data_IF_559055932364
#
_entry.id   IF_559055932364
#
_cell.length_a   1.000
_cell.length_b   1.000
_cell.length_c   1.000
_cell.angle_alpha   90.00
_cell.angle_beta   90.00
_cell.angle_gamma   90.00
#
_symmetry.space_group_name_H-M   'P 1'
#
loop_
_entity.id
_entity.type
_entity.pdbx_description
1 polymer ?
#
# COMPACT_ATOMS: atom_id res chain seq x y z
N UNK A 1 0.06 7.45 -25.21
CA UNK A 1 0.22 8.82 -24.28
C UNK A 1 1.53 8.56 -23.63
N UNK A 2 1.63 10.42 -23.10
CA UNK A 2 2.94 10.38 -22.39
C UNK A 2 2.27 10.91 -20.98
N UNK A 3 2.29 10.25 -20.26
CA UNK A 3 2.29 10.33 -18.63
C UNK A 3 3.47 10.89 -17.85
N UNK A 4 3.38 12.08 -16.65
CA UNK A 4 4.19 12.89 -16.05
C UNK A 4 3.30 12.01 -14.25
N UNK A 5 4.34 10.94 -13.76
CA UNK A 5 3.71 10.55 -12.59
C UNK A 5 4.68 11.18 -11.56
N UNK A 6 3.97 11.92 -10.60
CA UNK A 6 5.15 12.73 -9.21
C UNK A 6 4.77 12.14 -8.19
N UNK A 7 6.00 11.55 -7.40
CA UNK A 7 5.58 10.94 -5.99
C UNK A 7 6.95 11.25 -5.33
N UNK A 8 6.54 11.31 -3.65
CA UNK A 8 7.33 12.01 -2.83
C UNK A 8 8.11 10.15 -2.29
N UNK A 9 7.73 9.08 -2.72
CA UNK A 9 8.21 8.11 -1.99
C UNK A 9 8.54 7.08 -3.54
N UNK A 10 9.45 6.49 -4.05
CA UNK A 10 9.56 5.22 -5.01
C UNK A 10 11.10 4.51 -4.90
N UNK A 11 11.19 3.76 -5.25
CA UNK A 11 12.03 2.33 -5.07
C UNK A 11 13.82 3.15 -5.15
N UNK A 12 14.48 2.48 -4.04
CA UNK A 12 14.15 1.04 -3.54
C UNK A 12 13.24 1.32 -2.30
N UNK A 13 13.02 2.27 -1.91
CA UNK A 13 11.76 2.59 -0.37
C UNK A 13 10.63 1.54 -1.11
N UNK A 14 10.23 0.71 0.01
CA UNK A 14 9.62 0.31 -0.35
C UNK A 14 8.09 0.17 1.00
N UNK A 15 7.26 0.92 0.04
CA UNK A 15 5.33 1.10 0.75
C UNK A 15 4.93 1.22 -0.06
N UNK A 16 3.29 1.28 0.10
CA UNK A 16 1.99 0.97 -0.84
C UNK A 16 2.11 1.72 -1.85
N UNK A 17 3.05 3.51 -1.43
CA UNK A 17 2.27 4.07 -2.13
C UNK A 17 3.55 4.11 -3.45
N UNK A 18 4.79 3.48 -3.41
CA UNK A 18 5.93 3.00 -3.78
C UNK A 18 5.04 1.90 -4.80
N UNK A 19 4.74 0.85 -4.56
CA UNK A 19 4.16 -0.27 -5.10
C UNK A 19 2.88 0.24 -6.30
N UNK A 20 1.95 1.03 -5.29
CA UNK A 20 0.93 1.45 -6.27
C UNK A 20 1.51 2.39 -7.68
N UNK A 21 2.39 3.67 -6.89
CA UNK A 21 3.25 3.89 -8.60
C UNK A 21 4.02 3.29 -9.42
N UNK A 22 4.11 1.94 -8.89
CA UNK A 22 5.36 1.11 -9.82
C UNK A 22 3.91 0.03 -10.40
N UNK A 23 3.25 -0.31 -10.17
CA UNK A 23 2.41 -0.86 -10.64
C UNK A 23 1.89 -0.47 -12.14
N UNK A 24 1.25 1.02 -11.77
CA UNK A 24 0.64 1.70 -12.30
C UNK A 24 1.61 2.30 -13.84
N UNK A 25 3.07 2.80 -13.33
CA UNK A 25 3.90 2.99 -14.22
C UNK A 25 4.02 1.58 -15.33
N UNK A 26 4.16 0.16 -14.56
CA UNK A 26 4.37 -0.90 -15.71
C UNK A 26 3.25 -1.34 -15.86
N UNK A 27 1.83 -1.01 -15.86
CA UNK A 27 0.49 -1.20 -16.17
C UNK A 27 0.34 -0.44 -17.65
N UNK A 28 0.90 1.20 -17.54
CA UNK A 28 0.84 2.61 -18.54
C UNK A 28 1.67 1.64 -19.71
N UNK A 29 2.60 1.35 -20.09
CA UNK A 29 3.77 0.30 -20.38
C UNK A 29 3.40 -0.59 -21.00
N UNK A 30 2.67 -1.35 -20.07
CA UNK A 30 2.63 -2.72 -20.93
C UNK A 30 1.25 -2.53 -22.11
N UNK A 31 0.27 -1.04 -21.12
CA UNK A 31 -0.92 -0.86 -22.54
C UNK A 31 -0.13 0.15 -23.86
N UNK A 32 1.48 0.42 -23.61
CA UNK A 32 2.11 0.78 -24.85
C UNK A 32 1.95 2.75 -24.94
N UNK A 33 1.85 3.37 -23.32
CA UNK A 33 1.90 4.44 -22.81
C UNK A 33 3.67 4.70 -22.89
N UNK A 34 3.90 6.15 -22.53
CA UNK A 34 5.37 6.48 -21.53
C UNK A 34 4.60 6.80 -20.50
N UNK A 35 5.03 6.45 -19.71
CA UNK A 35 4.97 6.82 -18.16
C UNK A 35 6.41 7.13 -17.99
N UNK A 36 7.00 8.41 -17.00
CA UNK A 36 7.81 9.29 -16.64
C UNK A 36 7.69 9.11 -14.99
N UNK A 37 8.45 8.78 -14.29
CA UNK A 37 8.35 8.96 -12.74
C UNK A 37 9.42 10.14 -12.34
N UNK A 38 9.12 10.96 -11.53
CA UNK A 38 9.46 11.96 -10.94
C UNK A 38 9.76 12.01 -9.57
N UNK A 39 10.78 11.34 -9.02
CA UNK A 39 10.47 11.16 -7.60
C UNK A 39 11.73 11.54 -6.67
N UNK A 40 12.05 11.40 -5.47
CA UNK A 40 13.29 12.00 -4.90
C UNK A 40 14.21 11.05 -5.02
N UNK A 41 15.97 11.77 -4.94
CA UNK A 41 17.33 10.50 -5.06
C UNK A 41 16.79 10.03 -3.95
N UNK A 42 17.27 8.77 -3.85
CA UNK A 42 17.84 7.84 -2.24
C UNK A 42 19.11 7.18 -2.76
N UNK A 43 19.55 7.02 -2.15
CA UNK A 43 21.11 5.99 -1.49
C UNK A 43 20.64 4.79 -2.02
N UNK A 44 21.22 4.12 -3.08
CA UNK A 44 21.52 3.12 -3.68
C UNK A 44 20.52 2.79 -4.89
N UNK A 45 19.84 3.83 -5.12
CA UNK A 45 18.47 3.39 -5.78
C UNK A 45 19.48 3.62 -7.86
N UNK A 46 19.25 2.35 -8.15
CA UNK A 46 19.53 1.63 -9.36
C UNK A 46 18.15 2.13 -10.03
N UNK A 47 18.05 2.84 -11.39
CA UNK A 47 16.73 2.96 -11.99
C UNK A 47 16.88 2.01 -13.44
N UNK A 48 15.88 1.50 -12.91
CA UNK A 48 15.58 0.38 -14.39
C UNK A 48 15.59 0.90 -15.68
N UNK A 49 15.20 2.24 -15.83
CA UNK A 49 14.35 3.57 -17.13
C UNK A 49 15.37 4.47 -16.85
N UNK A 50 15.34 5.22 -17.84
CA UNK A 50 16.07 6.83 -18.31
C UNK A 50 14.34 7.25 -17.67
N UNK A 51 13.32 7.15 -17.83
CA UNK A 51 12.06 7.51 -17.58
C UNK A 51 12.18 7.93 -15.87
N UNK A 52 12.85 7.54 -15.40
CA UNK A 52 13.15 7.69 -13.82
C UNK A 52 13.74 8.80 -13.59
N UNK A 53 12.98 9.99 -13.17
CA UNK A 53 14.08 11.11 -12.77
C UNK A 53 13.85 11.29 -11.63
N UNK A 54 15.43 11.97 -11.13
CA UNK A 54 15.60 11.50 -9.68
C UNK A 54 15.73 13.30 -9.34
N UNK A 55 14.93 13.74 -8.33
CA UNK A 55 14.94 15.33 -7.67
C UNK A 55 16.32 15.29 -6.63
N UNK A 56 16.89 16.30 -6.52
CA UNK A 56 17.84 16.55 -5.43
C UNK A 56 16.69 16.36 -4.23
N UNK A 57 17.51 15.67 -3.44
CA UNK A 57 16.76 15.37 -1.82
C UNK A 57 17.98 15.26 -0.98
N UNK A 58 17.46 15.57 0.35
CA UNK A 58 17.87 15.69 1.61
C UNK A 58 17.17 14.18 2.55
N UNK A 59 17.83 13.22 3.15
CA UNK A 59 17.68 12.43 4.01
C UNK A 59 16.04 13.15 5.37
N UNK A 60 15.49 12.19 5.41
CA UNK A 60 14.68 12.95 6.39
C UNK A 60 14.92 12.52 8.08
N UNK A 61 14.78 13.87 9.05
CA UNK A 61 15.82 13.26 10.16
C UNK A 61 14.81 12.50 10.88
N UNK A 62 13.59 12.37 10.78
CA UNK A 62 12.62 11.19 11.70
C UNK A 62 12.56 9.79 10.99
N UNK A 63 12.79 10.04 9.56
CA UNK A 63 12.58 8.63 9.20
C UNK A 63 13.95 8.83 8.23
N UNK A 64 15.26 7.99 8.17
CA UNK A 64 16.12 7.86 7.67
C UNK A 64 16.54 7.41 6.61
N UNK A 65 15.12 6.57 6.42
CA UNK A 65 15.01 5.56 4.92
C UNK A 65 14.24 6.71 4.00
N UNK A 66 13.29 7.46 4.33
CA UNK A 66 12.45 8.75 3.46
C UNK A 66 13.82 9.42 2.94
N UNK A 67 13.49 10.11 1.44
CA UNK A 67 14.11 11.40 1.73
C UNK A 67 13.11 12.60 0.69
N UNK A 68 13.41 13.83 1.65
CA UNK A 68 12.33 14.72 1.43
C UNK A 68 12.92 15.34 -0.12
N UNK A 69 12.30 15.62 -1.17
CA UNK A 69 12.86 15.96 -2.29
C UNK A 69 13.00 17.85 -2.50
N UNK A 70 13.60 17.67 -3.16
CA UNK A 70 14.06 19.49 -3.24
C UNK A 70 13.01 19.66 -4.69
N UNK A 71 11.52 20.45 -4.91
CA UNK A 71 11.04 20.78 -5.76
C UNK A 71 11.36 21.51 -6.89
N UNK A 72 12.94 21.91 -7.02
CA UNK A 72 13.54 22.61 -8.28
C UNK A 72 14.56 22.11 -8.31
N UNK A 73 15.19 22.27 -9.64
CA UNK A 73 15.94 21.54 -10.46
C UNK A 73 16.23 22.51 -11.87
N UNK A 74 17.16 22.76 -11.93
CA UNK A 74 17.41 23.64 -13.03
C UNK A 74 17.13 22.72 -14.30
N UNK A 75 17.77 21.22 -14.15
CA UNK A 75 18.04 20.13 -15.21
C UNK A 75 16.74 19.55 -15.47
N UNK A 76 16.17 19.34 -14.62
CA UNK A 76 15.05 18.49 -14.47
C UNK A 76 13.31 19.90 -14.98
N UNK A 77 13.74 21.00 -14.88
CA UNK A 77 12.90 21.86 -15.73
C UNK A 77 13.27 22.02 -17.33
N UNK A 78 14.95 21.93 -17.54
CA UNK A 78 15.30 21.66 -19.35
C UNK A 78 14.77 20.51 -19.52
N UNK A 79 14.70 19.13 -18.65
CA UNK A 79 14.34 18.22 -19.28
C UNK A 79 12.44 17.46 -19.56
N UNK A 80 12.12 18.40 -18.66
CA UNK A 80 10.03 18.44 -18.80
C UNK A 80 9.89 19.68 -19.85
N UNK A 81 10.86 20.91 -20.13
CA UNK A 81 10.46 22.06 -21.28
C UNK A 81 10.58 21.03 -22.91
N UNK A 82 11.36 20.30 -22.73
CA UNK A 82 11.40 19.41 -24.13
C UNK A 82 10.80 18.20 -24.36
N UNK A 83 10.10 17.98 -23.18
CA UNK A 83 9.02 16.32 -23.38
C UNK A 83 7.39 16.94 -23.24
N UNK A 84 6.59 16.64 -24.00
CA UNK A 84 4.92 16.79 -24.09
C UNK A 84 4.53 16.10 -23.47
N UNK A 85 4.20 16.29 -22.37
CA UNK A 85 3.16 15.29 -21.29
C UNK A 85 1.98 15.60 -21.72
N UNK A 86 0.30 14.78 -21.84
CA UNK A 86 -0.67 14.68 -22.19
C UNK A 86 -1.27 14.72 -20.70
N UNK A 87 -0.72 14.03 -19.88
CA UNK A 87 -0.88 14.43 -18.28
C UNK A 87 -0.37 13.93 -17.63
N UNK A 88 -0.42 15.52 -16.14
CA UNK A 88 0.32 15.22 -14.64
C UNK A 88 -0.11 14.73 -13.74
N UNK A 89 0.24 13.58 -13.36
CA UNK A 89 -0.04 12.94 -12.12
C UNK A 89 0.69 13.07 -11.10
N UNK A 90 -0.12 13.28 -9.88
CA UNK A 90 0.11 13.55 -8.86
C UNK A 90 0.11 13.00 -7.82
N UNK A 91 1.18 11.95 -7.15
CA UNK A 91 0.52 10.77 -6.08
C UNK A 91 0.96 11.36 -4.71
N UNK A 92 1.34 12.78 -4.35
CA UNK A 92 1.36 13.13 -3.07
C UNK A 92 0.99 14.73 -2.92
N UNK A 93 0.37 15.18 -2.31
CA UNK A 93 0.10 16.78 -2.00
C UNK A 93 1.31 18.35 -2.19
N UNK A 94 2.43 17.31 -1.06
CA UNK A 94 3.50 18.45 -0.75
C UNK A 94 4.51 18.03 -1.35
N UNK A 95 5.52 18.60 -1.30
CA UNK A 95 6.99 18.44 -1.83
C UNK A 95 6.77 18.34 -3.81
N UNK A 96 6.63 17.42 -4.25
CA UNK A 96 6.89 17.38 -5.62
C UNK A 96 5.37 17.42 -6.38
N UNK A 97 4.33 17.45 -5.22
CA UNK A 97 2.77 17.89 -5.84
C UNK A 97 3.05 19.04 -6.27
N UNK A 98 3.13 20.36 -5.16
CA UNK A 98 3.41 21.48 -6.34
C UNK A 98 4.24 21.12 -7.17
N UNK A 99 5.00 20.92 -7.47
CA UNK A 99 6.34 20.45 -8.76
C UNK A 99 5.36 20.38 -9.72
N UNK A 100 4.56 19.09 -9.62
CA UNK A 100 3.47 18.60 -11.01
C UNK A 100 2.53 19.30 -11.08
N UNK A 101 1.89 20.19 -10.24
CA UNK A 101 0.72 20.98 -10.65
C UNK A 101 1.08 22.71 -11.85
N UNK A 102 2.74 23.10 -11.10
CA UNK A 102 3.25 23.79 -11.39
C UNK A 102 3.66 23.56 -12.98
N UNK A 103 3.94 21.96 -13.32
CA UNK A 103 3.90 21.69 -14.57
C UNK A 103 2.81 21.56 -15.42
N UNK A 104 1.54 21.25 -15.07
CA UNK A 104 0.36 20.92 -15.64
C UNK A 104 0.10 22.64 -16.11
N UNK A 105 -0.43 23.43 -15.04
CA UNK A 105 -0.49 24.76 -15.37
C UNK A 105 0.53 24.89 -16.77
N UNK A 106 1.50 25.42 -16.67
CA UNK A 106 2.59 25.73 -17.97
C UNK A 106 2.64 25.20 -18.80
N UNK A 107 2.27 23.64 -19.16
CA UNK A 107 1.94 23.15 -20.27
C UNK A 107 0.38 23.40 -20.89
N UNK A 108 -0.44 23.85 -20.01
CA UNK A 108 -1.93 23.68 -19.97
C UNK A 108 -2.24 21.88 -19.83
N UNK A 109 -2.15 21.61 -19.45
CA UNK A 109 -2.34 20.03 -19.40
C UNK A 109 -2.88 19.30 -17.95
N UNK A 110 -3.46 18.34 -17.81
CA UNK A 110 -4.50 18.07 -16.73
C UNK A 110 -3.93 17.82 -15.72
N UNK A 111 -4.26 18.01 -14.52
CA UNK A 111 -3.58 17.40 -13.40
C UNK A 111 -4.66 16.50 -13.00
N UNK A 112 -3.83 15.26 -12.72
CA UNK A 112 -4.79 14.22 -11.90
C UNK A 112 -3.99 13.99 -10.43
N UNK A 113 -4.90 13.36 -9.52
CA UNK A 113 -3.98 13.21 -8.15
C UNK A 113 -4.85 11.71 -7.55
N UNK A 114 -4.06 11.11 -7.20
CA UNK A 114 -4.32 9.72 -6.21
C UNK A 114 -3.77 10.64 -4.63
N UNK A 115 -5.06 10.06 -4.05
CA UNK A 115 -5.41 10.55 -2.92
C UNK A 115 -5.04 9.07 -1.91
N UNK A 116 -3.65 9.00 -2.02
CA UNK A 116 -3.00 7.66 -1.04
C UNK A 116 -2.78 7.41 0.21
N UNK A 117 -2.72 8.82 1.12
CA UNK A 117 -2.57 8.27 2.37
C UNK A 117 -3.49 9.37 3.35
N UNK A 118 -3.89 9.00 4.15
CA UNK A 118 -4.50 9.46 5.48
C UNK A 118 -3.48 10.28 6.15
N UNK A 119 -2.87 11.33 5.88
CA UNK A 119 -1.55 12.39 6.05
C UNK A 119 -1.97 13.02 7.53
N UNK A 120 -3.21 12.46 8.00
CA UNK A 120 -3.31 13.09 9.51
C UNK A 120 -2.98 12.27 10.53
N UNK A 121 -3.10 10.94 9.66
CA UNK A 121 -2.95 9.66 10.78
C UNK A 121 -0.53 9.53 11.23
N UNK A 122 -0.38 10.55 9.88
CA UNK A 122 1.30 10.42 10.07
C UNK A 122 1.79 11.80 10.75
N UNK A 123 0.64 12.14 11.18
CA UNK A 123 1.05 13.90 12.34
C UNK A 123 1.79 13.42 13.23
N UNK A 124 2.09 12.32 13.77
CA UNK A 124 3.33 12.02 14.90
C UNK A 124 4.87 12.05 14.31
N UNK A 125 4.57 11.82 13.09
CA UNK A 125 6.32 11.75 12.39
C UNK A 125 7.05 13.45 12.01
N UNK A 126 6.05 14.21 12.37
CA UNK A 126 6.33 15.85 12.40
C UNK A 126 6.26 16.27 13.99
N UNK A 127 7.86 16.87 14.36
CA UNK A 127 7.85 17.36 15.82
C UNK A 127 7.20 18.89 15.74
N UNK A 128 5.95 19.15 15.75
CA UNK A 128 5.38 20.11 16.41
C UNK A 128 3.91 19.15 17.33
N UNK A 129 3.10 20.50 17.73
CA UNK A 129 1.60 19.69 18.24
C UNK A 129 1.20 19.14 17.01
N UNK A 130 0.16 17.69 17.35
CA UNK A 130 -0.57 17.10 17.13
C UNK A 130 -1.46 17.18 16.25
N UNK A 131 -2.79 18.21 17.07
CA UNK A 131 -3.79 18.24 16.55
C UNK A 131 -3.46 19.94 14.90
N UNK A 132 -2.24 20.46 15.78
CA UNK A 132 -2.29 21.53 14.35
C UNK A 132 -1.75 21.18 13.20
N UNK A 133 -0.63 19.82 13.42
CA UNK A 133 -0.44 19.27 11.95
C UNK A 133 -1.08 18.12 11.52
N UNK A 134 -2.25 17.85 12.09
CA UNK A 134 -3.31 16.82 12.22
C UNK A 134 -4.20 17.91 10.78
N UNK A 135 -4.63 19.09 11.39
CA UNK A 135 -5.25 20.31 10.89
C UNK A 135 -5.19 20.32 9.95
N UNK A 136 -3.75 20.40 9.58
CA UNK A 136 -2.72 21.04 8.27
C UNK A 136 -2.97 20.47 7.38
N UNK A 137 -2.55 19.24 7.66
CA UNK A 137 -2.17 18.19 6.19
C UNK A 137 -3.64 17.50 6.10
N UNK A 138 -4.69 17.84 6.89
CA UNK A 138 -6.78 17.54 6.20
C UNK A 138 -6.58 18.41 5.14
N UNK A 139 -6.08 20.05 5.49
CA UNK A 139 -6.54 21.17 4.88
C UNK A 139 -5.95 20.94 3.34
N UNK A 140 -4.59 20.42 3.84
CA UNK A 140 -3.61 21.32 2.54
C UNK A 140 -3.61 19.74 1.28
N UNK A 141 -4.21 18.35 1.93
CA UNK A 141 -4.57 17.41 1.32
C UNK A 141 -6.07 17.62 0.34
N UNK A 142 -6.82 17.92 1.25
CA UNK A 142 -8.05 18.37 0.87
C UNK A 142 -7.91 19.38 -0.56
N UNK A 143 -7.22 20.31 -0.23
CA UNK A 143 -6.77 22.04 -0.67
C UNK A 143 -6.60 21.54 -2.20
N UNK A 144 -4.97 20.67 -2.05
CA UNK A 144 -4.42 19.67 -3.39
C UNK A 144 -5.35 19.25 -4.08
N UNK A 145 -6.58 17.79 -3.51
CA UNK A 145 -7.30 17.53 -4.20
C UNK A 145 -8.70 18.80 -4.64
N UNK A 146 -8.26 19.85 -4.43
CA UNK A 146 -9.89 20.66 -4.95
C UNK A 146 -9.39 21.72 -5.95
N UNK A 147 -7.89 21.29 -6.16
CA UNK A 147 -7.19 21.90 -7.45
C UNK A 147 -6.68 21.00 -8.45
N UNK A 148 -6.95 19.90 -8.00
CA UNK A 148 -6.55 18.81 -9.23
C UNK A 148 -7.88 19.22 -10.65
N UNK A 149 -7.43 18.32 -11.56
CA UNK A 149 -8.86 18.23 -12.66
C UNK A 149 -9.57 17.08 -12.41
N UNK A 150 -8.93 16.34 -11.91
CA UNK A 150 -9.40 14.84 -11.48
C UNK A 150 -8.61 14.49 -10.62
N UNK A 151 -9.92 13.28 -9.45
CA UNK A 151 -9.09 12.81 -8.25
C UNK A 151 -9.45 11.44 -8.51
N UNK A 152 -7.93 10.27 -8.05
CA UNK A 152 -8.17 9.16 -7.92
C UNK A 152 -8.35 8.70 -6.20
N UNK A 153 -9.53 7.99 -6.05
CA UNK A 153 -9.21 7.59 -4.42
C UNK A 153 -9.54 6.28 -4.67
N UNK A 154 -8.53 5.47 -3.55
CA UNK A 154 -8.25 3.86 -3.83
C UNK A 154 -9.21 3.04 -2.93
N UNK A 155 -10.33 3.68 -2.58
CA UNK A 155 -11.41 3.57 -1.68
C UNK A 155 -12.67 4.25 -1.75
N UNK A 156 -13.87 3.54 -1.75
CA UNK A 156 -15.38 4.69 -1.49
C UNK A 156 -15.20 5.54 -0.20
N UNK A 157 -15.05 4.37 0.57
CA UNK A 157 -14.62 5.53 2.18
C UNK A 157 -13.39 7.12 1.63
N UNK A 158 -12.69 6.95 1.04
CA UNK A 158 -11.96 7.83 0.90
C UNK A 158 -12.28 8.51 0.05
N UNK A 159 -13.12 8.41 -1.08
CA UNK A 159 -14.14 9.49 -1.62
C UNK A 159 -15.09 10.64 -1.38
N UNK A 160 -15.84 9.16 -0.06
CA UNK A 160 -16.91 10.37 1.08
C UNK A 160 -15.99 10.49 1.63
N UNK A 161 -14.84 10.61 1.98
CA UNK A 161 -14.42 11.69 2.81
C UNK A 161 -13.87 12.89 2.35
N UNK A 162 -13.13 12.83 1.12
CA UNK A 162 -13.10 14.33 0.48
C UNK A 162 -14.22 15.05 0.08
N UNK A 163 -15.02 14.72 -0.16
CA UNK A 163 -16.70 14.91 -0.76
C UNK A 163 -16.89 15.63 0.86
N UNK A 164 -17.16 14.94 2.04
CA UNK A 164 -17.33 15.61 3.32
C UNK A 164 -16.59 16.88 3.51
N UNK A 165 -15.50 16.55 2.86
CA UNK A 165 -14.17 18.30 3.34
C UNK A 165 -14.18 18.94 2.32
N UNK A 166 -15.50 18.89 1.53
CA UNK A 166 -15.91 19.87 0.45
C UNK A 166 -14.90 19.58 -0.80
N UNK A 167 -14.28 18.62 -1.29
CA UNK A 167 -13.58 18.39 -2.85
C UNK A 167 -14.54 18.25 -3.40
N UNK A 168 -14.80 18.79 -4.39
CA UNK A 168 -15.88 19.19 -5.16
C UNK A 168 -15.69 19.07 -7.08
N UNK A 169 -13.95 18.61 -6.98
CA UNK A 169 -13.15 18.15 -8.02
C UNK A 169 -14.28 16.48 -8.51
N UNK A 170 -14.36 16.19 -9.74
CA UNK A 170 -15.10 14.89 -9.80
C UNK A 170 -14.10 13.84 -9.34
N UNK A 171 -14.52 13.00 -8.81
CA UNK A 171 -13.50 11.53 -7.96
C UNK A 171 -13.94 10.66 -8.64
N UNK A 172 -12.92 9.79 -8.70
CA UNK A 172 -12.92 8.33 -9.65
C UNK A 172 -12.46 7.39 -8.40
N UNK A 173 -12.95 6.44 -8.08
CA UNK A 173 -12.70 4.94 -7.56
C UNK A 173 -11.87 4.03 -7.83
N UNK A 174 -10.51 4.20 -7.99
CA UNK A 174 -9.49 3.11 -8.78
C UNK A 174 -8.73 2.86 -7.53
N UNK A 175 -8.93 1.08 -7.47
CA UNK A 175 -8.22 0.40 -6.23
C UNK A 175 -7.08 0.94 -6.91
N UNK A 176 -5.62 0.06 -6.32
CA UNK A 176 -4.77 -0.02 -6.62
C UNK A 176 -4.95 -1.73 -6.95
N UNK A 177 -4.34 -1.95 -8.32
CA UNK A 177 -4.80 -3.11 -8.77
C UNK A 177 -2.94 -4.32 -8.20
N UNK A 178 -3.50 -5.75 -8.14
CA UNK A 178 -2.65 -6.35 -8.00
C UNK A 178 -2.40 -7.54 -9.31
N UNK A 179 -1.12 -7.63 -9.74
CA UNK A 179 -0.52 -8.23 -10.63
C UNK A 179 -1.04 -9.98 -10.35
N UNK A 180 -2.54 -10.02 -10.95
CA UNK A 180 -2.58 -11.11 -10.58
C UNK A 180 -1.99 -12.45 -11.10
N UNK A 181 -1.14 -12.36 -12.07
CA UNK A 181 -0.98 -13.78 -12.87
C UNK A 181 0.52 -14.05 -12.36
N UNK A 182 1.30 -12.33 -11.16
CA UNK A 182 2.29 -13.44 -10.20
C UNK A 182 1.52 -13.53 -8.92
N UNK A 183 1.11 -12.89 -8.16
CA UNK A 183 0.22 -12.87 -6.90
C UNK A 183 -1.12 -13.85 -7.23
N UNK A 184 -0.56 -15.11 -7.38
CA UNK A 184 -1.88 -16.54 -7.48
C UNK A 184 -1.61 -17.54 -6.75
N UNK A 185 -2.48 -18.13 -6.56
CA UNK A 185 -2.50 -19.49 -5.92
C UNK A 185 -1.26 -20.55 -6.79
N UNK A 186 -0.50 -21.05 -5.82
CA UNK A 186 0.79 -21.60 -6.16
C UNK A 186 1.04 -22.86 -5.53
N UNK A 187 2.30 -23.66 -5.26
CA UNK A 187 3.20 -24.44 -5.34
C UNK A 187 2.90 -24.23 -3.85
N UNK A 188 2.07 -24.51 -3.04
CA UNK A 188 2.24 -24.44 -1.47
C UNK A 188 3.38 -25.10 -0.85
N UNK A 189 3.78 -26.49 -1.26
CA UNK A 189 4.72 -26.99 -0.65
C UNK A 189 5.87 -26.64 -0.86
N UNK A 190 6.28 -25.98 -1.80
CA UNK A 190 7.60 -25.56 -2.32
C UNK A 190 7.99 -23.96 -1.90
N UNK A 191 7.08 -23.00 -1.75
CA UNK A 191 6.96 -21.82 -1.01
C UNK A 191 7.32 -22.47 0.72
N UNK A 192 6.72 -23.09 1.24
CA UNK A 192 6.98 -23.90 2.46
C UNK A 192 8.12 -23.95 2.67
N UNK A 193 8.99 -24.51 2.09
CA UNK A 193 10.16 -25.23 1.92
C UNK A 193 11.02 -24.12 2.12
N UNK A 194 10.85 -23.49 0.96
CA UNK A 194 11.68 -22.05 1.03
C UNK A 194 11.98 -21.39 2.30
N UNK A 195 10.68 -21.33 3.19
CA UNK A 195 10.73 -20.26 4.54
C UNK A 195 10.74 -21.25 5.21
N UNK A 196 11.08 -22.36 5.53
CA UNK A 196 11.87 -23.01 6.24
C UNK A 196 10.63 -23.39 7.43
N UNK A 197 9.16 -23.67 6.45
CA UNK A 197 7.66 -23.93 7.46
C UNK A 197 7.69 -25.37 7.33
N UNK A 198 7.32 -25.95 8.14
CA UNK A 198 7.40 -27.49 8.28
C UNK A 198 5.97 -28.18 7.57
N UNK A 199 5.44 -29.39 7.33
CA UNK A 199 4.74 -29.81 7.15
C UNK A 199 3.86 -30.08 8.22
N UNK A 200 2.63 -29.76 8.46
CA UNK A 200 2.24 -29.68 9.45
C UNK A 200 1.90 -28.65 10.91
N UNK A 201 3.06 -27.48 10.24
CA UNK A 201 2.75 -26.15 10.98
C UNK A 201 1.84 -25.53 10.44
N UNK A 202 0.91 -24.63 11.21
CA UNK A 202 0.05 -24.03 10.74
C UNK A 202 0.68 -22.51 10.70
N UNK A 203 0.82 -21.93 9.56
CA UNK A 203 1.58 -20.53 9.11
C UNK A 203 0.74 -19.21 9.12
N UNK A 204 0.41 -18.49 10.06
CA UNK A 204 0.25 -17.05 10.72
C UNK A 204 1.46 -16.06 9.54
N UNK A 205 0.72 -15.26 9.30
CA UNK A 205 1.34 -13.89 7.60
C UNK A 205 1.23 -12.42 8.28
N UNK A 206 1.96 -11.99 8.60
CA UNK A 206 1.96 -10.48 8.46
C UNK A 206 3.18 -9.89 7.46
N UNK A 207 2.67 -8.66 6.53
CA UNK A 207 3.18 -7.99 5.57
C UNK A 207 2.93 -6.59 5.32
N UNK A 208 3.59 -6.00 6.46
CA UNK A 208 3.96 -4.52 6.12
C UNK A 208 4.94 -3.97 6.23
N UNK A 209 4.92 -2.41 6.57
CA UNK A 209 5.71 -1.52 7.53
C UNK A 209 5.22 -1.69 9.20
N UNK A 210 6.34 -2.14 10.14
CA UNK A 210 6.66 -2.43 10.87
C UNK A 210 6.93 -0.73 12.19
N UNK A 211 5.72 -0.28 11.68
CA UNK A 211 5.01 1.22 11.98
C UNK A 211 3.86 1.56 13.56
N UNK A 212 4.17 2.39 14.12
CA UNK A 212 2.99 2.10 15.30
C UNK A 212 1.68 2.42 14.37
N UNK A 213 1.30 2.62 13.54
CA UNK A 213 -0.04 3.14 13.01
C UNK A 213 -0.61 1.69 12.25
N UNK A 214 0.71 0.67 12.05
CA UNK A 214 -0.01 -0.28 12.05
C UNK A 214 -0.01 -1.58 13.23
N UNK A 215 -0.57 -1.43 14.20
CA UNK A 215 0.09 -2.09 15.26
C UNK A 215 0.33 -3.62 15.70
N UNK A 216 1.54 -3.24 15.16
CA UNK A 216 2.02 -4.97 15.28
C UNK A 216 1.93 -5.50 16.66
N UNK A 217 1.70 -5.12 17.49
CA UNK A 217 2.21 -5.41 18.78
C UNK A 217 0.80 -6.22 19.23
N UNK A 218 -0.34 -5.37 18.26
CA UNK A 218 -1.77 -6.33 18.41
C UNK A 218 -1.52 -8.13 17.89
N UNK A 219 -0.56 -8.07 16.88
CA UNK A 219 -0.49 -9.34 15.89
C UNK A 219 0.28 -10.22 16.75
N UNK A 220 1.34 -9.58 17.85
CA UNK A 220 1.94 -10.39 18.25
C UNK A 220 1.68 -10.83 19.41
N UNK A 221 0.54 -9.84 20.28
CA UNK A 221 -0.02 -10.28 21.43
C UNK A 221 -1.07 -11.36 21.04
N UNK A 222 -2.06 -11.69 19.79
CA UNK A 222 -2.64 -12.14 19.13
C UNK A 222 -2.13 -13.71 18.95
N UNK A 223 -0.84 -13.48 18.41
CA UNK A 223 -0.29 -14.55 17.96
C UNK A 223 0.10 -15.74 19.35
N UNK A 224 0.52 -14.84 20.55
CA UNK A 224 0.47 -15.62 21.84
C UNK A 224 -0.60 -16.87 22.40
N UNK A 225 -1.57 -16.05 22.40
CA UNK A 225 -3.03 -17.01 22.31
C UNK A 225 -3.12 -17.74 21.21
N UNK A 226 -2.79 -17.31 20.03
CA UNK A 226 -3.28 -18.38 19.21
C UNK A 226 -2.16 -19.59 19.41
N UNK A 227 -0.81 -19.45 19.55
CA UNK A 227 0.08 -20.17 20.01
C UNK A 227 -0.12 -21.29 20.93
N UNK A 228 -0.72 -20.74 21.86
CA UNK A 228 -1.23 -21.42 23.17
C UNK A 228 -2.09 -22.61 23.00
N UNK A 229 -3.35 -22.15 21.79
CA UNK A 229 -4.39 -23.22 21.14
C UNK A 229 -3.56 -23.71 20.13
N UNK A 230 -2.87 -23.88 19.23
CA UNK A 230 -2.88 -24.21 18.17
C UNK A 230 -1.10 -24.43 18.41
N UNK A 231 -0.98 -25.27 18.66
CA UNK A 231 0.50 -25.85 19.17
C UNK A 231 1.57 -26.21 17.91
N UNK A 232 0.97 -26.13 16.73
CA UNK A 232 1.76 -26.37 15.60
C UNK A 232 2.22 -24.81 14.76
N UNK A 233 1.57 -24.01 15.85
CA UNK A 233 1.53 -22.25 15.17
C UNK A 233 2.17 -21.70 14.97
N UNK A 234 3.00 -20.84 13.67
CA UNK A 234 3.91 -19.98 13.87
C UNK A 234 3.83 -18.99 12.74
N UNK A 235 4.38 -17.71 13.63
CA UNK A 235 4.40 -16.24 12.73
C UNK A 235 5.30 -15.81 12.34
N UNK A 236 5.28 -15.43 10.99
CA UNK A 236 6.19 -14.88 10.12
C UNK A 236 5.44 -13.57 9.99
N UNK A 237 6.63 -12.56 9.89
CA UNK A 237 6.72 -11.23 9.83
C UNK A 237 7.70 -10.75 8.62
N UNK A 238 6.72 -9.89 7.65
CA UNK A 238 7.66 -9.21 6.67
C UNK A 238 7.57 -8.20 6.39
N UNK A 239 8.94 -7.49 6.34
CA UNK A 239 8.58 -5.31 6.61
C UNK A 239 9.67 -5.33 7.39
N UNK A 240 9.65 -3.81 7.35
CA UNK A 240 10.74 -3.06 8.22
C UNK A 240 10.04 -1.70 8.48
N UNK A 241 10.31 -1.07 9.65
CA UNK A 241 9.49 0.32 9.85
C UNK A 241 10.29 0.60 11.47
N UNK A 242 10.10 1.59 12.00
CA UNK A 242 10.37 2.64 13.46
C UNK A 242 10.21 1.58 13.90
N UNK A 243 9.22 0.74 14.33
CA UNK A 243 8.86 0.11 15.67
C UNK A 243 9.48 -1.35 15.67
N UNK A 244 10.37 -1.64 14.67
CA UNK A 244 11.21 -2.98 13.84
C UNK A 244 11.93 -3.49 15.60
N UNK A 245 12.75 -2.56 16.01
CA UNK A 245 13.38 -2.82 17.30
C UNK A 245 12.60 -3.08 18.71
N UNK A 246 12.02 -2.21 18.70
CA UNK A 246 10.58 -2.20 19.62
C UNK A 246 9.55 -3.84 19.41
N UNK A 247 9.26 -4.13 18.57
CA UNK A 247 8.53 -4.99 18.23
C UNK A 247 9.61 -6.40 18.13
N UNK A 248 10.88 -6.32 18.35
CA UNK A 248 11.91 -7.85 18.04
C UNK A 248 12.20 -7.68 19.61
N UNK A 249 11.82 -6.38 20.72
CA UNK A 249 11.82 -6.86 22.02
C UNK A 249 11.12 -7.21 22.58
N UNK A 250 9.92 -7.15 21.77
CA UNK A 250 8.46 -7.36 22.41
C UNK A 250 8.50 -8.92 22.06
N UNK A 251 8.48 -9.25 21.30
CA UNK A 251 8.11 -10.83 20.78
C UNK A 251 9.43 -11.73 21.37
N UNK A 252 10.35 -11.04 22.10
CA UNK A 252 11.38 -12.20 22.66
C UNK A 252 10.95 -12.35 24.00
N UNK A 253 9.98 -11.51 24.73
CA UNK A 253 9.32 -11.51 26.05
C UNK A 253 8.37 -12.57 26.01
N UNK A 254 7.79 -12.72 25.22
CA UNK A 254 6.70 -13.68 24.96
C UNK A 254 7.15 -15.39 24.94
N UNK A 255 6.05 -15.77 25.53
CA UNK A 255 6.51 -17.40 25.71
C UNK A 255 6.80 -18.17 24.57
N UNK A 256 6.42 -17.69 23.44
CA UNK A 256 6.15 -18.34 22.10
C UNK A 256 7.12 -17.98 21.14
N UNK A 257 8.39 -16.91 21.49
CA UNK A 257 9.15 -15.92 21.40
C UNK A 257 10.24 -17.16 19.87
N UNK A 258 10.55 -18.52 20.36
CA UNK A 258 11.07 -19.10 19.13
C UNK A 258 10.26 -19.57 17.79
N UNK A 259 8.89 -19.13 17.74
CA UNK A 259 7.65 -19.38 17.02
C UNK A 259 7.41 -18.43 15.87
N UNK A 260 8.09 -17.16 16.73
CA UNK A 260 8.24 -15.58 15.90
C UNK A 260 9.64 -15.50 15.00
N UNK A 261 8.71 -15.52 13.56
CA UNK A 261 10.08 -15.01 12.60
C UNK A 261 9.64 -13.63 12.23
N UNK A 262 10.95 -12.64 12.10
CA UNK A 262 10.87 -11.76 11.30
C UNK A 262 11.90 -11.88 9.77
N UNK A 263 11.47 -11.32 9.15
CA UNK A 263 11.99 -11.72 7.69
C UNK A 263 12.91 -10.28 6.80
N UNK A 264 12.29 -9.03 7.73
CA UNK A 264 13.03 -7.87 6.71
C UNK A 264 12.54 -7.75 5.57
N UNK A 265 12.79 -6.31 4.74
CA UNK A 265 12.23 -6.13 3.69
C UNK A 265 12.77 -7.26 3.05
N UNK A 266 11.55 -7.48 1.61
CA UNK A 266 11.71 -8.32 0.91
C UNK A 266 10.97 -7.61 -0.28
N UNK A 267 12.25 -7.48 -1.59
CA UNK A 267 11.48 -7.10 -2.57
C UNK A 267 9.91 -7.71 -3.14
N UNK A 268 9.46 -6.80 -3.14
CA UNK A 268 7.91 -6.73 -3.75
C UNK A 268 7.39 -8.52 -4.38
N UNK A 269 8.09 -8.71 -5.36
CA UNK A 269 8.35 -10.06 -5.97
C UNK A 269 8.70 -10.90 -5.53
N UNK A 270 8.95 -11.10 -4.24
CA UNK A 270 9.80 -12.03 -3.39
C UNK A 270 8.45 -12.20 -2.12
N UNK A 271 7.28 -11.48 -2.19
CA UNK A 271 6.18 -12.09 -1.33
C UNK A 271 5.68 -12.91 -1.33
N UNK A 272 5.57 -13.23 -3.11
CA UNK A 272 3.85 -14.23 -3.23
C UNK A 272 4.79 -15.69 -2.55
N UNK A 273 5.95 -16.15 -2.37
CA UNK A 273 6.03 -17.29 -1.64
C UNK A 273 5.82 -17.32 -0.10
N UNK A 274 5.85 -16.01 0.14
CA UNK A 274 4.95 -15.45 2.09
C UNK A 274 3.18 -15.73 1.61
N UNK A 275 3.24 -15.22 0.87
CA UNK A 275 1.42 -15.65 0.08
C UNK A 275 0.88 -17.00 0.60
N UNK A 276 1.56 -17.29 -0.49
CA UNK A 276 1.36 -19.27 -0.83
C UNK A 276 1.50 -20.22 -0.02
N UNK A 277 2.54 -19.70 1.04
CA UNK A 277 2.99 -20.72 2.35
C UNK A 277 2.07 -20.44 3.69
N UNK A 278 1.49 -19.54 3.97
CA UNK A 278 0.46 -19.24 4.71
C UNK A 278 -0.75 -19.79 4.72
N UNK A 279 -1.38 -19.97 5.95
CA UNK A 279 -2.55 -20.52 6.23
C UNK A 279 -3.67 -19.15 6.32
N UNK A 280 -3.53 -18.08 7.24
CA UNK A 280 -4.02 -17.11 7.54
C UNK A 280 -3.23 -15.72 7.43
N UNK A 281 -4.02 -14.82 7.05
CA UNK A 281 -3.05 -13.60 7.12
C UNK A 281 -3.80 -12.51 8.37
N UNK A 282 -2.72 -12.40 8.88
CA UNK A 282 -3.28 -11.54 10.06
C UNK A 282 -2.86 -9.92 10.02
N UNK A 283 -3.92 -8.85 10.23
CA UNK A 283 -3.65 -7.88 9.86
C UNK A 283 -4.39 -6.55 10.89
N UNK A 284 -3.55 -5.77 11.67
CA UNK A 284 -4.29 -5.51 13.04
C UNK A 284 -4.23 -3.87 12.66
N UNK A 285 -4.15 -3.20 11.28
CA UNK A 285 -4.29 -2.06 10.69
C UNK A 285 -5.25 -1.21 10.83
N UNK A 286 -5.89 0.32 11.30
CA UNK A 286 -6.58 0.82 11.44
C UNK A 286 -6.31 1.94 10.41
N UNK A 287 -5.44 2.10 9.66
CA UNK A 287 -5.20 3.71 8.67
C UNK A 287 -5.04 3.46 7.65
N UNK A 288 -5.70 2.31 6.88
CA UNK A 288 -5.42 2.05 5.39
C UNK A 288 -6.45 3.25 4.81
N UNK A 289 -6.14 3.35 3.85
CA UNK A 289 -7.18 3.88 2.66
C UNK A 289 -7.52 3.14 1.42
N UNK A 290 -6.76 1.17 2.17
CA UNK A 290 -7.38 0.66 0.58
C UNK A 290 -6.98 -1.01 1.24
N UNK A 291 -5.36 -1.08 1.86
CA UNK A 291 -5.07 -1.81 2.44
C UNK A 291 -4.22 -2.78 1.22
N UNK A 292 -3.47 -2.77 0.27
CA UNK A 292 -2.94 -3.34 -0.55
C UNK A 292 -2.97 -4.69 -0.81
N UNK A 293 -1.92 -5.14 0.78
CA UNK A 293 -1.27 -6.25 1.16
C UNK A 293 -2.46 -7.36 1.28
N UNK A 294 -3.67 -6.99 2.05
CA UNK A 294 -4.86 -7.76 1.82
C UNK A 294 -5.37 -7.99 0.67
N UNK A 295 -5.40 -7.34 -0.36
CA UNK A 295 -5.37 -7.34 -1.89
C UNK A 295 -4.77 -8.59 -2.27
N UNK A 296 -2.84 -8.08 -1.84
CA UNK A 296 -2.29 -9.52 -2.29
C UNK A 296 -2.46 -10.88 -1.64
N UNK A 297 -2.88 -11.00 -0.26
CA UNK A 297 -3.20 -11.96 0.34
C UNK A 297 -4.70 -12.65 -0.22
N UNK A 298 -5.88 -11.55 -0.67
CA UNK A 298 -6.78 -12.19 -1.52
C UNK A 298 -6.66 -12.58 -2.41
N UNK A 299 -5.23 -12.39 -3.33
CA UNK A 299 -5.12 -12.83 -5.17
C UNK A 299 -4.51 -13.77 -4.89
N UNK A 300 -3.83 -14.54 -4.08
CA UNK A 300 -3.00 -15.85 -3.57
C UNK A 300 -3.59 -16.33 -2.98
N UNK A 301 -4.94 -16.14 -2.62
CA UNK A 301 -6.36 -17.27 -2.38
C UNK A 301 -6.15 -17.35 -0.24
N UNK A 302 -5.38 -16.65 0.13
CA UNK A 302 -5.14 -16.01 1.46
C UNK A 302 -6.16 -15.96 2.36
N UNK A 303 -7.28 -16.18 3.05
CA UNK A 303 -8.42 -15.09 3.82
C UNK A 303 -7.14 -15.05 4.93
N UNK A 304 -8.15 -13.34 5.19
CA UNK A 304 -7.49 -12.79 5.91
C UNK A 304 -8.33 -12.53 7.04
N UNK A 305 -7.66 -12.61 8.85
CA UNK A 305 -8.26 -11.86 9.61
C UNK A 305 -7.75 -10.60 9.79
N UNK A 306 -8.70 -9.49 9.81
CA UNK A 306 -8.11 -7.91 10.09
C UNK A 306 -9.09 -7.20 10.83
N UNK A 307 -8.67 -6.49 11.07
CA UNK A 307 -9.65 -5.06 11.90
C UNK A 307 -10.38 -4.51 10.84
N UNK A 308 -11.89 -4.50 11.52
CA UNK A 308 -12.85 -3.73 11.03
C UNK A 308 -12.56 -2.07 10.91
N UNK A 309 -11.48 -1.98 9.64
CA UNK A 309 -11.52 -0.60 9.89
C UNK A 309 -11.47 0.06 8.17
N UNK A 310 -11.53 1.37 8.16
CA UNK A 310 -11.64 1.75 6.71
C UNK A 310 -10.47 1.44 5.84
N UNK A 311 -10.61 0.86 4.66
CA UNK A 311 -10.34 0.26 3.30
C UNK A 311 -9.73 -1.53 3.92
N UNK A 312 -10.14 -1.86 5.25
CA UNK A 312 -9.73 -2.90 5.03
C UNK A 312 -10.92 -3.88 4.46
N UNK A 313 -11.96 -3.12 5.31
CA UNK A 313 -13.74 -3.52 4.74
C UNK A 313 -13.98 -3.90 3.10
N UNK A 314 -13.41 -2.79 2.61
CA UNK A 314 -13.42 -2.79 0.99
C UNK A 314 -12.78 -4.26 0.54
N UNK A 315 -11.82 -4.78 1.03
CA UNK A 315 -10.80 -5.67 1.00
C UNK A 315 -11.56 -7.29 1.32
N UNK A 316 -11.62 -7.45 2.23
CA UNK A 316 -12.14 -8.51 3.34
C UNK A 316 -13.52 -8.28 3.74
N UNK A 317 -14.30 -9.09 2.73
CA UNK A 317 -16.10 -9.63 3.37
C UNK A 317 -15.71 -10.39 4.46
N UNK A 318 -16.49 -9.53 5.46
CA UNK A 318 -16.93 -10.40 6.87
C UNK A 318 -17.36 -11.70 6.52
N UNK A 319 -16.90 -13.01 6.92
CA UNK A 319 -17.77 -13.97 6.87
C UNK A 319 -17.44 -14.66 5.81
N UNK A 320 -17.24 -13.92 4.93
CA UNK A 320 -16.98 -14.75 3.35
C UNK A 320 -15.40 -14.92 2.97
N UNK A 321 -14.52 -13.76 2.48
CA UNK A 321 -13.30 -13.78 2.39
C UNK A 321 -12.65 -13.94 3.20
N UNK A 322 -12.87 -13.50 4.45
CA UNK A 322 -12.37 -13.51 5.33
C UNK A 322 -13.30 -13.16 6.72
N UNK A 323 -12.14 -12.66 7.94
CA UNK A 323 -13.12 -12.41 9.11
C UNK A 323 -12.53 -10.81 9.34
N UNK A 324 -13.50 -9.80 9.75
CA UNK A 324 -13.28 -8.41 10.58
C UNK A 324 -13.61 -8.76 11.96
N UNK A 325 -12.54 -8.10 12.40
CA UNK A 325 -12.78 -7.97 14.13
C UNK A 325 -13.07 -6.87 14.42
N UNK A 326 -12.96 -6.17 16.17
CA UNK A 326 -13.37 -5.23 16.78
C UNK A 326 -11.62 -4.54 16.55
N UNK A 327 -10.53 -5.32 16.71
CA UNK A 327 -9.65 -4.74 16.40
C UNK A 327 -8.58 -4.94 18.16
N UNK A 328 -9.09 -5.61 19.11
CA UNK A 328 -8.14 -6.23 20.33
C UNK A 328 -7.60 -7.15 19.49
N UNK A 329 -6.61 -7.72 20.38
CA UNK A 329 -5.59 -9.00 20.37
C UNK A 329 -6.36 -10.17 20.63
N UNK A 330 -7.54 -10.08 21.47
CA UNK A 330 -8.33 -11.54 21.60
C UNK A 330 -9.13 -11.63 20.14
N UNK A 331 -9.98 -10.60 19.85
CA UNK A 331 -10.63 -10.74 18.64
C UNK A 331 -10.08 -11.52 18.02
N UNK A 332 -8.80 -10.66 17.44
CA UNK A 332 -8.04 -10.91 16.66
C UNK A 332 -7.73 -12.79 16.59
N UNK A 333 -6.72 -12.80 17.87
CA UNK A 333 -6.89 -14.60 18.05
C UNK A 333 -7.98 -15.86 17.28
N UNK A 334 -9.25 -15.16 18.15
CA UNK A 334 -9.98 -16.28 18.45
C UNK A 334 -10.14 -16.50 16.59
N UNK A 335 -10.85 -15.22 15.85
CA UNK A 335 -11.09 -15.77 14.56
C UNK A 335 -9.73 -16.28 14.06
N UNK A 336 -8.69 -15.77 14.19
CA UNK A 336 -7.35 -16.48 13.60
C UNK A 336 -7.72 -17.74 13.96
N UNK A 337 -7.50 -18.26 15.19
CA UNK A 337 -7.75 -19.71 16.12
C UNK A 337 -9.26 -20.64 15.10
N UNK A 338 -9.87 -19.74 14.79
CA UNK A 338 -10.99 -20.31 14.12
C UNK A 338 -11.00 -21.03 12.58
N UNK A 339 -10.08 -20.02 11.86
CA UNK A 339 -9.73 -20.09 10.56
C UNK A 339 -8.65 -21.25 10.78
N UNK A 340 -7.92 -21.61 11.73
CA UNK A 340 -6.82 -22.24 11.84
C UNK A 340 -7.54 -23.80 12.17
N UNK A 341 -8.26 -23.95 12.72
CA UNK A 341 -8.81 -25.15 13.26
C UNK A 341 -9.83 -25.91 12.38
N UNK A 342 -10.49 -24.99 11.27
CA UNK A 342 -11.81 -25.26 10.39
C UNK A 342 -10.83 -25.46 8.94
N UNK A 343 -10.21 -26.20 7.98
CA UNK A 343 -10.01 -26.22 7.17
C UNK A 343 -10.43 -26.26 6.04
N UNK A 344 -11.99 -26.50 6.12
CA UNK A 344 -12.61 -26.70 4.74
C UNK A 344 -13.45 -25.19 4.67
N UNK A 345 -13.44 -24.39 5.83
CA UNK A 345 -14.11 -22.90 6.01
C UNK A 345 -12.56 -22.00 5.61
N UNK A 346 -11.59 -22.23 5.77
CA UNK A 346 -10.53 -21.76 5.23
C UNK A 346 -10.03 -21.74 3.82
N UNK A 347 -10.29 -22.72 3.13
CA UNK A 347 -9.89 -23.03 1.97
C UNK A 347 -11.21 -22.37 1.23
N UNK A 348 -12.29 -22.12 1.79
CA UNK A 348 -13.99 -21.91 0.99
C UNK A 348 -13.35 -20.43 0.99
N UNK A 349 -13.19 -19.45 2.01
CA UNK A 349 -12.88 -17.90 2.05
C UNK A 349 -11.95 -17.76 1.47
N UNK A 350 -10.31 -18.31 1.06
CA UNK A 350 -9.61 -18.70 0.76
C UNK A 350 -10.00 -17.99 -1.09
N UNK A 351 -10.69 -19.29 -2.15
CA UNK A 351 -11.35 -19.29 -2.67
C UNK A 351 -12.04 -18.17 -3.60
N UNK A 352 -13.36 -17.80 -2.25
CA UNK A 352 -14.02 -16.73 -3.25
C UNK A 352 -13.15 -14.99 -2.38
N UNK A 353 -12.17 -15.01 -1.64
CA UNK A 353 -11.16 -14.06 -1.46
C UNK A 353 -10.13 -13.69 -2.96
N UNK A 354 -9.83 -14.91 -3.68
CA UNK A 354 -9.39 -14.82 -4.62
C UNK A 354 -10.36 -14.06 -6.24
N UNK A 355 -11.93 -14.66 -6.19
CA UNK A 355 -12.76 -14.59 -7.06
C UNK A 355 -12.75 -12.68 -7.07
N UNK A 356 -12.91 -12.56 -5.36
CA UNK A 356 -13.06 -10.82 -5.12
C UNK A 356 -11.83 -9.98 -5.67
N UNK A 357 -10.61 -10.65 -5.52
CA UNK A 357 -9.35 -10.18 -6.22
C UNK A 357 -9.73 -10.21 -7.58
N UNK A 358 -9.84 -11.22 -8.61
CA UNK A 358 -10.13 -11.41 -9.98
C UNK A 358 -10.98 -9.64 -10.30
N UNK A 359 -12.33 -9.72 -9.30
CA UNK A 359 -13.05 -8.63 -10.00
C UNK A 359 -12.98 -7.46 -9.58
N UNK A 360 -11.97 -7.19 -8.45
CA UNK A 360 -12.36 -6.15 -8.39
C UNK A 360 -10.49 -4.93 -8.49
N UNK A 361 -9.51 -5.96 -8.26
CA UNK A 361 -8.28 -6.03 -7.82
C UNK A 361 -7.12 -6.32 -8.77
N UNK A 362 -7.59 -6.58 -9.89
CA UNK A 362 -6.73 -6.60 -10.93
C UNK A 362 -6.15 -5.46 -11.71
N UNK A 363 -4.71 -5.69 -11.31
CA UNK A 363 -4.07 -4.40 -12.08
C UNK A 363 -4.22 -3.46 -13.82
N UNK A 364 -5.00 -4.95 -14.33
CA UNK A 364 -5.42 -4.30 -15.86
C UNK A 364 -6.80 -3.50 -15.22
N UNK A 365 -7.62 -3.61 -14.78
CA UNK A 365 -8.72 -2.46 -14.19
C UNK A 365 -8.19 -1.64 -13.63
N UNK A 366 -7.44 -1.93 -13.01
CA UNK A 366 -6.87 -0.40 -12.65
C UNK A 366 -6.57 0.30 -13.17
N UNK A 367 -5.65 0.06 -14.59
CA UNK A 367 -5.31 0.61 -15.77
C UNK A 367 -6.24 1.09 -16.74
N UNK A 368 -7.38 0.26 -17.12
CA UNK A 368 -8.70 0.91 -17.68
C UNK A 368 -9.35 2.18 -17.17
N UNK A 369 -9.47 2.11 -15.82
CA UNK A 369 -10.12 2.92 -14.94
C UNK A 369 -9.57 4.33 -14.94
N UNK A 370 -7.61 4.39 -14.56
CA UNK A 370 -7.12 5.34 -14.65
C UNK A 370 -7.03 5.86 -16.11
N UNK A 371 -6.94 5.36 -16.95
CA UNK A 371 -7.00 5.89 -18.54
C UNK A 371 -8.37 6.62 -18.97
N UNK A 372 -9.64 5.85 -18.30
CA UNK A 372 -10.63 6.43 -18.72
C UNK A 372 -10.65 7.87 -18.15
N UNK A 373 -10.32 8.07 -16.87
CA UNK A 373 -10.26 9.32 -16.15
C UNK A 373 -9.01 10.16 -17.08
N UNK A 374 -7.85 10.16 -17.30
CA UNK A 374 -7.16 10.65 -17.99
C UNK A 374 -7.78 11.04 -19.25
N UNK A 375 -8.21 10.16 -20.53
CA UNK A 375 -9.00 10.70 -20.97
C UNK A 375 -9.95 11.91 -20.65
N UNK A 376 -11.12 11.36 -19.75
CA UNK A 376 -12.24 12.68 -19.43
C UNK A 376 -11.74 14.23 -18.93
N UNK A 377 -10.34 13.66 -18.27
CA UNK A 377 -9.50 15.07 -17.58
C UNK A 377 -8.88 15.83 -18.87
N UNK A 378 -8.32 15.16 -19.81
CA UNK A 378 -7.93 15.53 -21.27
C UNK A 378 -8.83 16.55 -22.13
N UNK A 379 -10.26 15.75 -22.50
CA UNK A 379 -11.65 16.41 -22.45
C UNK A 379 -11.71 17.65 -22.05
N UNK A 380 -11.61 17.65 -20.74
CA UNK A 380 -12.07 19.17 -20.07
C UNK A 380 -11.32 20.69 -19.92
N UNK A 381 -9.99 19.87 -20.69
CA UNK A 381 -9.16 20.99 -20.53
C UNK A 381 -8.88 21.64 -21.48
N UNK A 382 -9.18 21.21 -23.10
CA UNK A 382 -9.47 21.36 -24.23
C UNK A 382 -10.45 22.63 -24.17
#
# INVERSE_FOLDING_TARGET
MRIALFTNNYLPFYGGVTISVETLRQGLEAAGHEAWVFGPRLAGAQDVSDRIVRYPSIPATTYPEFALAIPYSRRIGRLVAGLDFDVVHAHHPFLLGPAARRLARRARRPLVFTYHTRYEKYAHYVPLPLGLVESAALRLSAGFAARADAVLAPSTVVRDELHARGVRTPIAVVPTGVDLDRFCPGDRAAARRQLGVAEGEAMVLYVGRLDREKSVDRVLVAFERIASTVAAARLVLVGHGTEAERLRRLASTLSVAPRIRFLGVRPHHDLVPCYQAADVFLFASETETQGLVLAEAAACGLPAVAVNAPGCDEVVRDGDTGVLTKGDATALAEAAIGLLLDLERRRGMGRRAREVAERAFDVRLQIDRTMAVYLDAIARVR
#
